data_IF_661130159673
#
_entry.id   IF_661130159673
#
_cell.length_a   1.000
_cell.length_b   1.000
_cell.length_c   1.000
_cell.angle_alpha   90.00
_cell.angle_beta   90.00
_cell.angle_gamma   90.00
#
_symmetry.space_group_name_H-M   'P 1'
#
loop_
_entity.id
_entity.type
_entity.pdbx_description
1 polymer ?
#
# COMPACT_ATOMS: atom_id res chain seq x y z
N UNK A 1 8.73 -4.32 -0.51
CA UNK A 1 9.31 -2.58 -0.90
C UNK A 1 9.94 -1.68 0.42
N UNK A 2 9.80 -2.40 1.61
CA UNK A 2 10.52 -1.67 2.72
C UNK A 2 11.93 -1.09 2.63
N UNK A 3 12.75 -1.43 1.89
CA UNK A 3 14.22 -0.57 1.86
C UNK A 3 14.34 0.83 1.29
N UNK A 4 12.86 0.62 0.11
CA UNK A 4 12.69 1.55 -0.62
C UNK A 4 11.49 2.73 -0.06
N UNK A 5 11.09 2.62 1.12
CA UNK A 5 9.81 3.25 1.22
C UNK A 5 10.81 4.78 2.13
N UNK A 6 11.48 4.82 2.08
CA UNK A 6 12.06 6.39 2.92
C UNK A 6 12.48 7.29 1.68
N UNK A 7 13.11 6.40 0.37
CA UNK A 7 13.69 7.14 -0.69
C UNK A 7 12.06 7.32 -1.09
N UNK A 8 11.01 6.65 -1.93
CA UNK A 8 10.25 7.15 -2.53
C UNK A 8 9.38 8.19 -1.34
N UNK A 9 9.24 8.32 0.02
CA UNK A 9 9.02 9.44 0.93
C UNK A 9 9.57 10.78 0.54
N UNK A 10 10.74 10.80 0.38
CA UNK A 10 11.60 11.71 0.35
C UNK A 10 11.36 12.33 -1.44
N UNK A 11 10.67 10.93 -2.40
CA UNK A 11 10.16 11.99 -3.59
C UNK A 11 9.27 12.20 -3.88
N UNK A 12 8.25 12.35 -2.56
CA UNK A 12 6.50 12.69 -2.37
C UNK A 12 5.89 11.77 -2.60
N UNK A 13 6.13 10.50 -2.61
CA UNK A 13 4.82 9.48 -2.18
C UNK A 13 4.67 9.87 -1.12
N UNK A 14 3.00 9.76 -1.02
CA UNK A 14 2.13 10.02 0.51
C UNK A 14 1.39 8.70 1.11
N UNK A 15 1.51 7.53 0.13
CA UNK A 15 0.39 6.28 0.55
C UNK A 15 1.37 5.24 -0.20
N UNK A 16 1.54 3.70 0.40
CA UNK A 16 1.72 2.72 -0.05
C UNK A 16 0.75 1.70 -0.30
N UNK A 17 0.04 1.57 -1.09
CA UNK A 17 -0.88 -0.02 -1.27
C UNK A 17 -0.41 -1.40 -1.89
N UNK A 18 -0.30 -2.18 -0.72
CA UNK A 18 0.39 -3.58 -0.66
C UNK A 18 -1.04 -4.48 -0.01
N UNK A 19 -0.35 -5.54 0.40
CA UNK A 19 -0.80 -6.76 1.03
C UNK A 19 0.26 -7.22 2.15
N UNK A 20 0.04 -7.92 3.28
CA UNK A 20 0.96 -8.78 4.47
C UNK A 20 1.37 -7.07 5.16
N UNK A 21 2.61 -7.80 6.26
CA UNK A 21 2.87 -6.87 6.80
C UNK A 21 3.87 -6.15 6.70
N UNK A 22 4.78 -5.01 7.28
CA UNK A 22 5.57 -3.95 6.71
C UNK A 22 6.68 -4.31 7.80
N UNK A 23 8.07 -4.14 8.08
CA UNK A 23 9.01 -4.21 9.28
C UNK A 23 8.59 -2.53 9.66
N UNK A 24 8.49 -2.95 11.24
CA UNK A 24 8.73 -2.12 12.24
C UNK A 24 9.21 -0.73 11.62
N UNK A 25 10.37 -0.53 11.43
CA UNK A 25 10.78 0.71 10.67
C UNK A 25 10.11 1.45 9.73
N UNK A 26 8.71 0.77 9.23
CA UNK A 26 7.91 1.45 7.99
C UNK A 26 7.14 2.45 8.75
N UNK A 27 6.77 2.11 9.57
CA UNK A 27 5.73 2.56 10.55
C UNK A 27 6.47 4.28 11.58
N UNK A 28 7.60 4.01 12.05
CA UNK A 28 8.10 5.64 11.89
C UNK A 28 8.67 6.08 10.71
N UNK A 29 8.55 5.94 9.20
CA UNK A 29 8.51 6.52 8.27
C UNK A 29 7.39 6.88 8.18
N UNK A 30 6.44 6.52 8.16
CA UNK A 30 4.88 6.91 7.76
C UNK A 30 4.72 8.32 8.85
N UNK A 31 5.03 7.72 10.11
CA UNK A 31 5.10 8.95 11.18
C UNK A 31 5.83 10.56 10.71
N UNK A 32 7.07 10.19 10.62
CA UNK A 32 8.25 11.24 10.01
C UNK A 32 7.72 11.88 8.97
N UNK A 33 6.79 10.89 7.79
CA UNK A 33 6.82 11.82 6.62
C UNK A 33 5.34 12.33 6.47
N UNK A 34 4.45 11.56 7.17
CA UNK A 34 2.52 11.94 7.56
C UNK A 34 2.32 11.11 6.46
N UNK A 35 2.93 9.91 5.99
CA UNK A 35 2.42 8.82 4.94
C UNK A 35 1.71 7.76 5.53
N UNK A 36 0.98 6.84 4.63
CA UNK A 36 -0.19 6.05 5.59
C UNK A 36 0.32 4.38 4.12
N UNK A 37 0.00 3.49 5.27
CA UNK A 37 -0.10 2.38 4.27
C UNK A 37 -1.07 1.58 4.37
N UNK A 38 -1.72 1.74 2.94
CA UNK A 38 -2.94 0.46 2.85
C UNK A 38 -2.72 -0.45 2.31
N UNK A 39 -3.97 -1.70 3.20
CA UNK A 39 -3.87 -3.31 2.59
C UNK A 39 -5.17 -3.28 2.13
N UNK A 40 -4.73 -3.93 0.83
CA UNK A 40 -6.04 -4.10 -0.30
C UNK A 40 -5.85 -5.92 0.30
N UNK A 41 -6.85 -6.33 0.20
CA UNK A 41 -7.61 -7.39 0.35
C UNK A 41 -6.60 -8.69 -0.88
N UNK A 42 -5.94 -9.05 -0.42
CA UNK A 42 -4.97 -10.34 -0.76
C UNK A 42 -5.97 -11.66 -1.95
N UNK A 43 -5.85 -11.82 -2.87
CA UNK A 43 -6.63 -13.25 -3.54
C UNK A 43 -7.86 -12.57 -3.87
N UNK A 44 -8.58 -11.40 -3.94
CA UNK A 44 -9.72 -10.66 -3.88
C UNK A 44 -9.76 -10.37 -5.53
N UNK A 45 -8.27 -10.59 -6.29
CA UNK A 45 -8.23 -9.52 -7.91
C UNK A 45 -9.27 -9.69 -8.73
N UNK A 46 -9.94 -10.72 -8.59
CA UNK A 46 -10.72 -11.15 -9.91
C UNK A 46 -12.73 -9.62 -10.02
N UNK A 47 -12.50 -9.83 -7.98
CA UNK A 47 -13.83 -8.84 -7.83
C UNK A 47 -12.87 -7.10 -7.84
N UNK A 48 -12.03 -6.70 -7.18
CA UNK A 48 -10.96 -5.93 -7.31
C UNK A 48 -10.90 -5.02 -9.10
N UNK A 49 -11.05 -6.32 -10.01
CA UNK A 49 -10.66 -5.68 -10.87
C UNK A 49 -11.81 -4.49 -11.67
N UNK A 50 -13.06 -5.19 -11.42
CA UNK A 50 -14.68 -4.08 -11.36
C UNK A 50 -14.32 -2.99 -10.97
N UNK A 51 -13.33 -2.70 -10.33
CA UNK A 51 -13.16 -1.39 -9.38
C UNK A 51 -12.42 -0.43 -10.21
N UNK A 52 -11.44 -1.52 -11.09
CA UNK A 52 -10.47 -0.35 -12.05
C UNK A 52 -11.22 0.26 -13.55
N UNK A 53 -11.38 1.75 -13.70
CA UNK A 53 -11.70 2.21 -14.59
C UNK A 53 -10.63 2.71 -15.85
N UNK A 54 -9.68 2.50 -15.69
CA UNK A 54 -8.61 2.69 -16.67
C UNK A 54 -6.98 2.29 -16.24
N UNK A 55 -6.19 1.67 -17.29
CA UNK A 55 -4.73 0.91 -17.00
C UNK A 55 -3.74 2.03 -18.07
N UNK A 56 -2.90 2.30 -17.46
CA UNK A 56 -2.18 3.13 -19.04
C UNK A 56 -0.58 2.63 -18.67
N UNK A 57 0.28 2.02 -19.62
CA UNK A 57 1.22 1.71 -19.14
C UNK A 57 2.36 3.19 -19.52
N UNK A 58 3.06 3.66 -18.61
CA UNK A 58 3.56 4.70 -18.45
C UNK A 58 5.13 4.69 -18.37
N UNK A 59 5.89 3.78 -18.46
CA UNK A 59 7.06 3.08 -18.27
C UNK A 59 7.54 2.03 -18.15
N UNK A 60 8.69 1.43 -18.70
CA UNK A 60 8.98 -0.29 -19.06
C UNK A 60 8.62 -1.03 -19.23
N UNK A 61 7.83 -0.78 -20.70
CA UNK A 61 6.66 -1.56 -21.33
C UNK A 61 7.75 -2.99 -21.28
N UNK A 62 8.55 -3.31 -21.43
CA UNK A 62 9.44 -4.95 -21.60
C UNK A 62 9.36 -5.38 -20.14
N UNK A 63 8.62 -4.98 -19.13
CA UNK A 63 8.81 -5.46 -17.91
C UNK A 63 7.61 -6.26 -17.95
N UNK A 64 6.18 -5.96 -18.68
CA UNK A 64 5.00 -6.30 -18.97
C UNK A 64 4.24 -6.39 -17.33
N UNK A 65 4.03 -7.34 -16.62
CA UNK A 65 3.59 -7.43 -15.65
C UNK A 65 4.02 -6.02 -14.69
N UNK A 66 4.96 -6.24 -14.32
CA UNK A 66 5.76 -5.07 -13.31
C UNK A 66 5.98 -4.08 -14.32
N UNK A 67 5.96 -3.97 -15.11
CA UNK A 67 5.90 -2.17 -15.84
C UNK A 67 5.25 -1.26 -15.12
N UNK A 68 5.37 0.13 -14.84
CA UNK A 68 5.16 1.23 -14.31
C UNK A 68 3.76 1.56 -14.71
N UNK A 69 2.67 1.47 -14.24
CA UNK A 69 1.16 1.45 -14.23
C UNK A 69 0.83 2.88 -14.05
N UNK A 70 -0.05 3.67 -14.55
CA UNK A 70 -1.03 4.71 -14.22
C UNK A 70 -2.22 3.86 -14.29
N UNK A 71 -3.11 3.62 -12.94
CA UNK A 71 -4.30 3.27 -12.92
C UNK A 71 -4.99 4.64 -11.78
N UNK A 72 -6.43 4.52 -12.51
CA UNK A 72 -7.53 4.77 -11.83
C UNK A 72 -8.53 3.78 -11.38
N UNK A 73 -8.86 3.98 -10.08
CA UNK A 73 -10.32 3.15 -9.36
C UNK A 73 -11.36 3.88 -9.15
N UNK A 74 -12.41 3.12 -9.11
CA UNK A 74 -13.67 3.94 -8.00
C UNK A 74 -14.34 3.11 -7.39
N UNK A 75 -14.44 3.52 -6.30
CA UNK A 75 -14.95 2.86 -4.60
C UNK A 75 -13.99 1.02 -4.61
N UNK A 76 -12.59 1.35 -4.85
CA UNK A 76 -11.54 0.29 -4.12
C UNK A 76 -11.63 0.18 -3.10
N UNK A 77 -11.58 -0.64 -1.99
CA UNK A 77 -11.59 -1.10 -0.75
C UNK A 77 -10.13 -1.71 -0.07
N UNK A 78 -9.79 -0.61 0.78
CA UNK A 78 -8.23 -1.24 1.20
C UNK A 78 -8.51 -0.67 3.03
N UNK A 79 -7.91 -1.02 3.40
CA UNK A 79 -8.00 -0.81 5.07
C UNK A 79 -6.54 -0.25 5.02
N UNK A 80 -7.06 0.77 6.53
CA UNK A 80 -5.56 1.42 7.08
C UNK A 80 -4.51 0.36 7.70
N UNK A 81 -3.24 -0.02 7.43
CA UNK A 81 -2.73 -0.71 7.87
C UNK A 81 -1.49 -0.38 9.01
N UNK A 82 -0.81 0.84 8.30
CA UNK A 82 -0.22 2.01 9.18
C UNK A 82 -0.80 3.40 9.06
N UNK A 83 -0.77 3.90 9.83
CA UNK A 83 -1.63 5.86 9.77
C UNK A 83 -0.35 6.51 9.52
N UNK A 84 -0.82 7.70 9.98
CA UNK A 84 0.17 8.87 10.00
C UNK A 84 0.61 8.97 11.17
N UNK A 85 0.44 8.52 12.29
CA UNK A 85 0.94 8.50 13.28
C UNK A 85 2.24 7.68 13.88
N UNK A 86 1.83 6.23 13.08
CA UNK A 86 2.62 5.02 13.05
C UNK A 86 2.08 4.28 14.40
N UNK A 87 0.71 4.20 14.41
CA UNK A 87 0.04 2.82 14.66
C UNK A 87 -0.41 1.78 13.52
N UNK A 88 0.40 0.95 13.96
CA UNK A 88 -0.23 -0.11 13.33
C UNK A 88 -2.02 -1.40 13.03
N UNK A 89 -2.00 -1.54 12.42
CA UNK A 89 -3.72 -2.37 12.44
C UNK A 89 -2.95 -3.73 13.36
N UNK A 90 -1.95 -4.52 12.24
CA UNK A 90 -1.41 -5.91 12.99
C UNK A 90 -1.01 -6.19 14.60
N UNK A 91 -0.40 -4.86 15.07
CA UNK A 91 0.00 -4.68 16.24
C UNK A 91 -1.38 -4.08 17.72
N UNK A 92 -2.03 -3.71 16.69
CA UNK A 92 -3.12 -2.73 18.02
C UNK A 92 -4.74 -4.14 17.91
N UNK A 93 -4.75 -4.78 16.53
CA UNK A 93 -5.87 -4.89 16.40
C UNK A 93 -6.04 -6.57 16.62
N UNK A 94 -5.07 -7.54 16.01
CA UNK A 94 -5.05 -9.02 15.75
C UNK A 94 -4.78 -8.94 17.21
N UNK A 95 -3.83 -8.93 18.42
CA UNK A 95 -4.06 -9.71 19.55
C UNK A 95 -5.53 -9.76 20.01
N UNK A 96 -6.10 -8.83 19.40
CA UNK A 96 -7.51 -8.84 20.65
C UNK A 96 -8.57 -10.07 20.23
N UNK A 97 -8.33 -11.08 19.56
CA UNK A 97 -8.33 -11.67 18.61
C UNK A 97 -7.73 -13.08 18.93
N UNK A 98 -6.35 -13.02 19.39
CA UNK A 98 -5.87 -13.98 19.85
C UNK A 98 -6.40 -14.72 20.85
N UNK A 99 -7.20 -16.08 20.22
CA UNK A 99 -7.28 -17.04 21.28
C UNK A 99 -6.42 -17.45 22.38
#
# INVERSE_FOLDING_TARGET
MDPFVEMMFQQGATAFLGKGDRADYVAELCKKYGGVSLLGIGGASAINTKHVKSVEIVAYEELGTESIKKLYFDRYRVIVGIDSEGNTLQKQEVPKYAK
#
